data_IF_820065536083
#
_entry.id   IF_820065536083
#
_cell.length_a   1.000
_cell.length_b   1.000
_cell.length_c   1.000
_cell.angle_alpha   90.00
_cell.angle_beta   90.00
_cell.angle_gamma   90.00
#
_symmetry.space_group_name_H-M   'P 1'
#
loop_
_entity.id
_entity.type
_entity.pdbx_description
1 polymer ?
#
# COMPACT_ATOMS: atom_id res chain seq x y z
N UNK A 1 11.79 -1.17 -7.53
CA UNK A 1 10.65 -1.78 -7.10
C UNK A 1 10.94 -2.93 -6.03
N UNK A 2 10.12 -2.56 -4.77
CA UNK A 2 10.17 -3.53 -3.60
C UNK A 2 8.92 -4.34 -3.10
N UNK A 3 8.81 -5.98 -3.16
CA UNK A 3 8.26 -6.52 -2.66
C UNK A 3 7.33 -6.74 -1.64
N UNK A 4 6.18 -6.48 -0.98
CA UNK A 4 5.39 -5.78 -0.13
C UNK A 4 5.31 -7.87 0.51
N UNK A 5 5.35 -8.42 1.43
CA UNK A 5 4.52 -9.42 1.64
C UNK A 5 4.07 -9.44 3.40
N UNK A 6 3.49 -10.28 3.76
CA UNK A 6 3.12 -10.08 5.17
C UNK A 6 4.02 -10.29 6.45
N UNK A 7 4.86 -11.25 6.12
CA UNK A 7 6.49 -11.56 6.77
C UNK A 7 7.15 -10.15 6.84
N UNK A 8 7.65 -9.97 5.49
CA UNK A 8 8.27 -8.70 5.36
C UNK A 8 8.46 -7.09 5.51
N UNK A 9 6.61 -6.71 6.24
CA UNK A 9 6.24 -5.54 5.45
C UNK A 9 7.00 -4.71 6.55
N UNK A 10 7.50 -4.81 8.17
CA UNK A 10 8.27 -4.02 9.18
C UNK A 10 9.32 -3.98 8.48
N UNK A 11 10.00 -4.84 7.96
CA UNK A 11 11.52 -4.54 7.49
C UNK A 11 11.47 -4.34 6.24
N UNK A 12 10.93 -4.14 5.15
CA UNK A 12 10.22 -3.09 4.02
C UNK A 12 10.50 -1.81 4.49
N UNK A 13 9.25 -1.92 5.34
CA UNK A 13 8.95 -0.07 6.23
C UNK A 13 10.60 0.55 6.27
N UNK A 14 11.31 -0.18 7.24
CA UNK A 14 12.45 0.48 7.33
C UNK A 14 13.60 0.40 5.96
N UNK A 15 12.99 -0.15 5.32
CA UNK A 15 14.31 -0.04 4.30
C UNK A 15 14.13 0.72 3.61
N UNK A 16 12.79 1.23 3.34
CA UNK A 16 12.29 2.56 2.68
C UNK A 16 12.18 3.62 3.48
N UNK A 17 11.97 4.32 4.64
CA UNK A 17 12.45 5.13 5.13
C UNK A 17 12.83 6.55 4.89
N UNK A 18 13.98 6.11 4.49
CA UNK A 18 14.81 7.09 3.33
C UNK A 18 14.04 7.95 2.38
N UNK A 19 13.49 7.08 1.75
CA UNK A 19 12.28 7.45 0.27
C UNK A 19 11.03 8.20 0.84
N UNK A 20 11.10 8.04 2.14
CA UNK A 20 9.53 8.85 2.57
C UNK A 20 9.41 9.95 2.00
N UNK A 21 10.57 10.72 2.56
CA UNK A 21 9.99 12.20 1.87
C UNK A 21 10.91 13.31 0.75
N UNK A 22 11.27 12.20 -0.13
CA UNK A 22 11.83 12.77 -1.19
C UNK A 22 11.52 12.47 -2.07
N UNK A 23 10.77 11.23 -2.35
CA UNK A 23 10.33 10.41 -3.83
C UNK A 23 9.26 10.38 -3.65
N UNK A 24 8.41 10.04 -4.87
CA UNK A 24 6.97 9.80 -5.00
C UNK A 24 6.59 8.13 -4.77
N UNK A 25 5.82 7.42 -3.96
CA UNK A 25 5.79 6.15 -3.89
C UNK A 25 4.85 5.50 -4.14
N UNK A 26 4.46 4.51 -5.26
CA UNK A 26 3.02 3.83 -5.33
C UNK A 26 3.47 2.42 -4.46
N UNK A 27 1.98 2.39 -4.09
CA UNK A 27 2.34 0.90 -3.55
C UNK A 27 1.00 0.08 -4.68
N UNK A 28 1.15 -0.76 -5.32
CA UNK A 28 0.41 -1.66 -6.18
C UNK A 28 0.19 -3.28 -5.69
N UNK A 29 -0.68 -3.64 -6.29
CA UNK A 29 -1.05 -5.43 -5.77
C UNK A 29 -1.05 -5.92 -7.01
N UNK A 30 -0.93 -7.16 -7.00
CA UNK A 30 -1.13 -8.14 -8.75
C UNK A 30 -2.17 -7.86 -9.54
N UNK A 31 -3.45 -7.55 -8.60
CA UNK A 31 -4.75 -7.84 -9.02
C UNK A 31 -5.63 -6.57 -7.89
N UNK A 32 -6.66 -5.76 -8.61
CA UNK A 32 -7.51 -5.28 -7.57
C UNK A 32 -6.67 -3.79 -7.06
N UNK A 33 -7.69 -3.70 -6.25
CA UNK A 33 -7.28 -2.69 -5.49
C UNK A 33 -6.77 -2.91 -4.13
N UNK A 34 -5.23 -2.52 -3.68
CA UNK A 34 -4.64 -2.46 -2.63
C UNK A 34 -5.35 -2.17 -2.02
N UNK A 35 -4.70 -3.40 -0.38
CA UNK A 35 -5.12 -3.20 1.06
C UNK A 35 -6.78 -3.88 0.87
N UNK A 36 -7.31 -4.11 0.12
CA UNK A 36 -8.48 -5.22 0.41
C UNK A 36 -7.98 -6.68 0.93
N UNK A 37 -7.31 -7.06 0.16
CA UNK A 37 -6.56 -8.85 0.77
C UNK A 37 -5.02 -8.74 0.27
N UNK A 38 -4.53 -7.91 0.15
CA UNK A 38 -2.90 -7.53 0.21
C UNK A 38 -2.23 -6.90 1.39
N UNK A 39 -0.74 -7.19 1.64
CA UNK A 39 -0.19 -6.44 2.53
C UNK A 39 0.35 -5.02 2.10
N UNK A 40 0.11 -4.42 3.19
CA UNK A 40 0.86 -2.68 2.72
C UNK A 40 -0.08 -2.10 4.04
N UNK A 41 -1.14 -2.58 4.90
CA UNK A 41 -1.69 -1.71 5.67
C UNK A 41 -0.95 -1.25 6.79
N UNK A 42 0.10 -1.89 7.52
CA UNK A 42 1.27 -1.52 8.18
C UNK A 42 2.46 0.02 7.46
N UNK A 43 2.03 -0.73 6.34
CA UNK A 43 3.62 0.46 5.89
C UNK A 43 2.32 2.02 5.75
N UNK A 44 1.10 1.88 5.46
CA UNK A 44 -0.06 3.00 5.01
C UNK A 44 -0.23 3.69 6.74
N UNK A 45 -0.31 2.81 7.82
CA UNK A 45 -0.53 3.66 9.23
C UNK A 45 0.85 4.11 9.69
N UNK A 46 2.35 3.76 8.98
CA UNK A 46 3.67 4.12 9.38
C UNK A 46 3.41 5.72 8.78
N UNK A 47 3.13 5.78 7.63
CA UNK A 47 2.84 7.32 7.01
C UNK A 47 2.08 8.12 7.31
N UNK A 48 0.84 7.44 7.63
CA UNK A 48 -0.59 8.38 8.48
C UNK A 48 0.27 9.07 9.97
N UNK A 49 0.71 8.07 10.41
CA UNK A 49 1.39 8.87 11.93
C UNK A 49 2.22 9.86 11.81
N UNK A 50 3.32 9.79 10.72
CA UNK A 50 4.30 10.32 9.84
C UNK A 50 4.01 11.56 9.36
N UNK A 51 2.05 11.61 9.14
CA UNK A 51 1.18 12.75 8.57
C UNK A 51 2.81 13.03 7.31
N UNK A 52 2.77 12.18 6.38
CA UNK A 52 3.01 12.31 4.90
C UNK A 52 1.65 12.38 4.19
N UNK A 53 1.60 13.07 3.00
CA UNK A 53 0.65 13.13 2.10
C UNK A 53 0.20 11.53 1.56
N UNK A 54 -0.60 11.40 1.71
CA UNK A 54 -1.46 9.68 0.88
C UNK A 54 -2.47 9.99 0.10
N UNK A 55 -2.61 10.00 -0.77
CA UNK A 55 -3.98 9.45 -1.79
C UNK A 55 -4.10 8.19 -2.20
N UNK A 56 -5.19 7.92 -2.62
CA UNK A 56 -5.43 6.56 -3.24
C UNK A 56 -6.31 7.48 -4.91
N UNK A 57 -6.25 6.22 -5.53
CA UNK A 57 -6.46 6.25 -7.33
C UNK A 57 -7.88 4.88 -7.78
N UNK A 58 -9.13 5.58 -7.76
CA UNK A 58 -9.99 4.73 -7.80
C UNK A 58 -9.61 3.52 -9.11
N UNK A 59 -9.75 2.50 -9.16
CA UNK A 59 -9.27 1.25 -9.58
C UNK A 59 -10.79 0.25 -9.32
N UNK A 60 -9.86 -1.27 -10.01
CA UNK A 60 -10.96 -1.92 -10.17
C UNK A 60 -11.18 -2.94 -8.82
N UNK A 61 -12.40 -3.33 -8.27
CA UNK A 61 -12.29 -4.10 -7.17
C UNK A 61 -13.13 -5.18 -7.72
N UNK A 62 -12.96 -6.77 -7.54
CA UNK A 62 -13.33 -7.76 -7.50
C UNK A 62 -14.75 -8.07 -6.49
N UNK A 63 -14.50 -7.36 -4.69
CA UNK A 63 -15.38 -7.33 -4.33
C UNK A 63 -16.61 -6.33 -4.41
N UNK A 64 -16.49 -5.22 -5.35
CA UNK A 64 -17.67 -4.28 -5.90
C UNK A 64 -17.88 -4.58 -7.32
N UNK A 65 -17.48 -5.84 -8.24
CA UNK A 65 -17.51 -6.75 -8.99
C UNK A 65 -18.75 -7.37 -8.72
N UNK A 66 -18.20 -8.28 -7.89
CA UNK A 66 -18.99 -9.26 -7.25
C UNK A 66 -20.46 -8.72 -6.28
N UNK A 67 -20.75 -7.88 -6.11
CA UNK A 67 -21.36 -7.08 -5.25
C UNK A 67 -22.87 -6.73 -6.14
N UNK A 68 -22.07 -6.31 -7.95
CA UNK A 68 -23.02 -5.55 -8.60
C UNK A 68 -24.15 -6.68 -9.12
N UNK A 69 -23.79 -8.55 -9.09
CA UNK A 69 -24.30 -8.96 -9.75
C UNK A 69 -24.77 -10.34 -8.92
#
# INVERSE_FOLDING_TARGET
MFSVHDYNENLLIKRIEKYQYNSAIALISDAGSPLISDPGYNLIQDYIKKNLYITTIPGPSSILSSLQL
#
